data_IF_414339778109
#
_entry.id   IF_414339778109
#
_cell.length_a   1.000
_cell.length_b   1.000
_cell.length_c   1.000
_cell.angle_alpha   90.00
_cell.angle_beta   90.00
_cell.angle_gamma   90.00
#
_symmetry.space_group_name_H-M   'P 1'
#
loop_
_entity.id
_entity.type
_entity.pdbx_description
1 polymer ?
#
# COMPACT_ATOMS: atom_id res chain seq x y z
N UNK A 1 10.65 15.96 1.12
CA UNK A 1 9.69 15.72 -0.44
C UNK A 1 9.84 16.86 -1.36
N UNK A 2 9.89 16.51 -2.30
CA UNK A 2 9.54 17.51 -3.64
C UNK A 2 7.90 16.85 -4.45
N UNK A 3 7.58 18.39 -3.98
CA UNK A 3 5.63 18.06 -4.40
C UNK A 3 5.63 19.19 -5.99
N UNK A 4 5.49 18.49 -7.03
CA UNK A 4 5.09 19.18 -8.51
C UNK A 4 3.65 19.05 -8.75
N UNK A 5 3.26 19.90 -9.01
CA UNK A 5 1.94 19.87 -9.77
C UNK A 5 2.00 20.52 -11.30
N UNK A 6 1.82 20.30 -11.74
CA UNK A 6 1.89 20.50 -13.32
C UNK A 6 0.34 20.13 -13.87
N UNK A 7 -0.03 21.56 -14.65
CA UNK A 7 -1.20 21.34 -14.75
C UNK A 7 -1.46 21.50 -16.20
N UNK A 8 -2.01 21.12 -17.18
CA UNK A 8 -2.42 21.31 -19.13
C UNK A 8 -4.05 21.43 -18.56
N UNK A 9 -4.19 21.52 -20.18
CA UNK A 9 -5.93 21.43 -20.82
C UNK A 9 -6.65 20.01 -20.35
N UNK A 10 -5.65 18.82 -20.40
CA UNK A 10 -6.10 17.70 -20.72
C UNK A 10 -5.57 16.86 -19.22
N UNK A 11 -5.67 17.31 -17.92
CA UNK A 11 -5.18 17.31 -16.64
C UNK A 11 -4.11 17.76 -16.40
N UNK A 12 -4.30 17.09 -14.42
CA UNK A 12 -3.29 17.65 -13.76
C UNK A 12 -2.42 16.15 -13.57
N UNK A 13 -1.00 16.51 -13.55
CA UNK A 13 -0.29 15.85 -13.14
C UNK A 13 0.92 16.10 -11.69
N UNK A 14 0.42 14.97 -10.50
CA UNK A 14 1.70 15.63 -9.10
C UNK A 14 2.59 14.36 -9.16
N UNK A 15 3.43 15.06 -9.38
CA UNK A 15 4.89 14.69 -8.73
C UNK A 15 5.02 14.53 -7.32
N UNK A 16 5.54 13.56 -6.44
CA UNK A 16 5.79 13.53 -4.62
C UNK A 16 6.95 12.82 -5.38
N UNK A 17 8.44 13.45 -4.38
CA UNK A 17 9.81 12.48 -4.85
C UNK A 17 10.48 12.37 -3.26
N UNK A 18 10.79 11.69 -3.12
CA UNK A 18 11.59 11.34 -1.75
C UNK A 18 12.70 10.53 -1.97
N UNK A 19 13.96 10.80 -0.89
CA UNK A 19 15.07 10.30 -1.69
C UNK A 19 15.32 9.34 0.41
N UNK A 20 14.99 8.02 0.21
CA UNK A 20 15.27 7.07 0.84
C UNK A 20 16.32 6.28 1.11
N UNK A 21 16.77 6.61 2.37
CA UNK A 21 18.19 5.97 2.67
C UNK A 21 18.53 4.10 2.73
N UNK A 22 19.22 3.03 1.97
CA UNK A 22 19.18 1.93 2.84
C UNK A 22 17.91 1.72 2.89
N UNK A 23 16.92 1.56 1.79
CA UNK A 23 15.72 0.67 1.34
C UNK A 23 15.84 -0.74 1.12
N UNK A 24 14.56 -1.45 1.46
CA UNK A 24 14.10 -2.57 0.55
C UNK A 24 12.89 -2.62 0.05
N UNK A 25 12.90 -3.33 -1.17
CA UNK A 25 11.40 -3.16 -1.52
C UNK A 25 10.69 -4.43 -0.64
N UNK A 26 9.19 -3.82 -0.42
CA UNK A 26 8.06 -4.44 -0.44
C UNK A 26 7.20 -4.63 -1.19
N UNK A 27 6.43 -5.47 -1.31
CA UNK A 27 6.39 -6.32 -2.14
C UNK A 27 5.06 -6.95 -1.31
N UNK A 28 3.65 -6.48 -1.72
CA UNK A 28 2.50 -6.34 -1.42
C UNK A 28 1.91 -7.84 -2.20
N UNK A 29 2.08 -9.03 -1.28
CA UNK A 29 1.72 -10.32 -2.14
C UNK A 29 0.33 -10.72 -2.23
N UNK A 30 -0.30 -10.01 -0.46
CA UNK A 30 -1.67 -10.57 -0.82
C UNK A 30 -2.24 -8.95 0.16
N UNK A 31 -3.30 -8.72 -0.11
CA UNK A 31 -4.75 -8.04 0.54
C UNK A 31 -5.74 -9.44 0.98
N UNK A 32 -6.23 -9.88 1.93
CA UNK A 32 -7.06 -10.63 1.55
C UNK A 32 -7.94 -10.73 2.59
N UNK A 33 -9.42 -10.75 2.17
CA UNK A 33 -10.30 -11.03 2.92
C UNK A 33 -10.59 -12.32 3.49
N UNK A 34 -10.22 -12.37 4.77
CA UNK A 34 -9.95 -14.06 5.29
C UNK A 34 -11.36 -14.19 6.04
N UNK A 35 -11.93 -13.29 6.98
CA UNK A 35 -13.85 -13.37 7.67
C UNK A 35 -14.69 -12.82 7.38
N UNK A 36 -15.62 -12.56 7.14
CA UNK A 36 -16.83 -11.96 6.75
C UNK A 36 -17.11 -11.23 4.97
N UNK A 37 -17.28 -10.41 5.07
CA UNK A 37 -17.52 -9.81 3.48
C UNK A 37 -17.60 -8.91 2.94
N UNK A 38 -16.96 -8.02 2.15
CA UNK A 38 -16.67 -6.91 2.07
C UNK A 38 -18.37 -6.19 1.22
N UNK A 39 -19.36 -5.49 1.80
CA UNK A 39 -20.65 -4.84 1.32
C UNK A 39 -20.49 -4.35 0.19
N UNK A 40 -20.96 -4.44 -0.30
CA UNK A 40 -21.28 -3.94 -2.24
C UNK A 40 -21.27 -2.94 -2.49
N UNK A 41 -22.03 -1.94 -1.30
CA UNK A 41 -22.54 -0.63 -1.56
C UNK A 41 -21.22 0.28 -0.71
N UNK A 42 -20.00 -0.69 -0.64
CA UNK A 42 -18.46 0.84 -0.24
C UNK A 42 -17.46 0.31 -0.97
N UNK A 43 -17.32 1.77 -1.24
CA UNK A 43 -15.66 1.52 -1.96
C UNK A 43 -14.54 1.42 -0.99
N UNK A 44 -13.79 0.75 -1.21
CA UNK A 44 -12.12 0.63 -1.02
C UNK A 44 -11.19 1.49 -1.62
N UNK A 45 -10.18 1.78 -0.53
CA UNK A 45 -9.10 2.27 -1.09
C UNK A 45 -8.44 2.02 0.18
N UNK A 46 -6.80 1.28 -0.06
CA UNK A 46 -5.79 0.65 0.12
C UNK A 46 -4.62 0.84 -0.27
N UNK A 47 -3.65 1.98 0.34
CA UNK A 47 -2.46 2.46 0.59
C UNK A 47 -1.64 2.46 1.73
N UNK A 48 -0.18 2.70 1.55
CA UNK A 48 0.89 2.28 2.45
C UNK A 48 1.46 3.93 2.59
N UNK A 49 2.08 4.41 3.93
CA UNK A 49 2.71 4.87 4.21
C UNK A 49 4.21 4.27 4.91
N UNK A 50 5.27 5.52 4.69
CA UNK A 50 6.48 4.88 5.57
C UNK A 50 6.80 6.30 5.93
N UNK A 51 8.00 5.69 7.26
CA UNK A 51 8.44 6.73 8.17
C UNK A 51 8.82 8.03 7.48
N UNK A 52 9.46 8.04 6.95
CA UNK A 52 10.38 9.16 6.42
C UNK A 52 9.89 10.14 5.10
N UNK A 53 8.61 9.52 4.85
CA UNK A 53 7.22 10.69 3.41
C UNK A 53 6.65 10.73 4.46
N UNK A 54 6.29 11.86 5.31
CA UNK A 54 5.51 12.21 5.86
C UNK A 54 4.28 13.01 4.69
N UNK A 55 2.66 12.38 5.07
CA UNK A 55 2.20 13.25 4.24
C UNK A 55 2.24 12.31 2.54
N UNK A 56 2.86 11.15 2.28
CA UNK A 56 2.62 10.50 0.77
C UNK A 56 2.01 9.36 0.91
N UNK A 57 0.91 9.60 1.18
CA UNK A 57 -0.01 8.39 0.98
C UNK A 57 0.72 7.59 -0.63
N UNK A 58 1.30 6.05 -0.38
CA UNK A 58 1.44 5.13 -1.68
C UNK A 58 0.04 4.82 -1.78
N UNK A 59 -1.08 5.05 -2.62
CA UNK A 59 -2.02 4.32 -3.10
C UNK A 59 -1.47 3.01 -3.80
N UNK A 60 -2.03 2.03 -3.55
CA UNK A 60 -2.40 0.81 -4.07
C UNK A 60 -3.40 0.42 -4.86
N UNK A 61 -4.64 0.94 -4.20
CA UNK A 61 -5.84 0.37 -4.80
C UNK A 61 -6.63 2.01 -4.46
N UNK A 62 -7.57 2.49 -5.50
CA UNK A 62 -8.80 2.82 -4.98
C UNK A 62 -9.43 2.63 -6.13
N UNK A 63 -10.68 2.17 -5.50
CA UNK A 63 -11.87 1.46 -6.47
C UNK A 63 -12.72 2.62 -6.47
N UNK A 64 -12.77 3.93 -6.70
CA UNK A 64 -13.27 5.11 -7.13
C UNK A 64 -14.56 4.77 -6.95
N UNK A 65 -15.63 4.99 -8.18
CA UNK A 65 -17.19 4.57 -7.73
C UNK A 65 -17.43 3.43 -8.03
N UNK A 66 -17.03 2.58 -8.27
CA UNK A 66 -17.33 0.88 -8.26
C UNK A 66 -16.77 0.45 -7.18
N UNK A 67 -17.31 -1.11 -6.70
CA UNK A 67 -17.04 -2.09 -5.87
C UNK A 67 -15.55 -2.09 -5.71
N UNK A 68 -15.17 -2.99 -4.48
CA UNK A 68 -13.94 -3.11 -4.12
C UNK A 68 -13.78 -4.08 -4.70
N UNK A 69 -12.70 -4.48 -5.70
CA UNK A 69 -12.37 -5.12 -6.34
C UNK A 69 -12.01 -6.66 -5.78
N UNK A 70 -12.58 -7.60 -5.22
CA UNK A 70 -11.99 -9.07 -4.59
C UNK A 70 -12.64 -10.21 -5.38
N UNK A 71 -11.73 -10.69 -5.48
CA UNK A 71 -11.79 -11.86 -6.53
C UNK A 71 -12.13 -12.79 -5.60
N UNK A 72 -12.76 -14.51 -5.92
CA UNK A 72 -13.11 -15.28 -5.52
C UNK A 72 -12.62 -16.10 -4.35
N UNK A 73 -11.17 -15.59 -4.30
CA UNK A 73 -10.11 -16.20 -2.80
C UNK A 73 -10.04 -15.17 -1.96
N UNK A 74 -10.92 -13.83 -2.31
CA UNK A 74 -11.18 -12.85 -1.37
C UNK A 74 -10.17 -12.09 -1.20
N UNK A 75 -9.05 -12.26 -2.20
CA UNK A 75 -8.01 -11.09 -2.60
C UNK A 75 -8.44 -10.29 -3.38
N UNK A 76 -7.72 -9.22 -2.41
CA UNK A 76 -8.12 -7.70 -3.37
C UNK A 76 -7.36 -6.74 -4.58
N UNK A 77 -7.92 -7.19 -5.68
CA UNK A 77 -7.13 -6.51 -6.78
C UNK A 77 -6.23 -5.31 -6.86
N UNK A 78 -5.36 -5.72 -6.70
CA UNK A 78 -4.24 -4.13 -6.13
C UNK A 78 -3.67 -3.48 -7.65
N UNK A 79 -3.88 -2.06 -8.19
CA UNK A 79 -3.87 -1.76 -9.13
C UNK A 79 -1.67 -1.51 -8.64
N UNK A 80 -1.15 -1.46 -7.93
CA UNK A 80 0.23 -1.56 -7.56
C UNK A 80 0.34 -2.65 -6.38
N UNK A 81 1.52 -3.13 -6.23
CA UNK A 81 2.09 -3.96 -5.12
C UNK A 81 3.21 -3.50 -4.50
N UNK A 82 3.98 -3.14 -5.55
CA UNK A 82 5.49 -2.52 -4.96
C UNK A 82 6.03 -1.59 -4.32
N UNK A 83 5.98 -1.24 -2.69
CA UNK A 83 6.94 -0.17 -2.52
C UNK A 83 8.12 -0.28 -2.27
N UNK A 84 8.71 0.67 -2.10
CA UNK A 84 10.42 1.17 -1.69
C UNK A 84 10.51 1.69 -0.45
N UNK A 85 10.91 1.39 0.88
CA UNK A 85 10.45 1.29 2.55
C UNK A 85 11.90 1.53 2.98
N UNK A 86 12.45 1.92 3.80
CA UNK A 86 13.48 2.31 4.45
C UNK A 86 13.86 1.53 5.84
N UNK A 87 14.72 0.30 5.69
CA UNK A 87 15.41 -0.67 6.38
C UNK A 87 15.01 -0.69 8.14
N UNK A 88 15.30 0.99 8.39
CA UNK A 88 15.12 0.95 9.87
C UNK A 88 13.94 1.80 9.89
N UNK A 89 12.89 2.20 9.51
CA UNK A 89 11.56 2.57 9.02
C UNK A 89 10.41 1.54 9.60
N UNK A 90 9.20 1.71 9.02
CA UNK A 90 8.20 1.47 9.10
C UNK A 90 7.20 1.58 7.87
N UNK A 91 6.65 0.35 7.66
CA UNK A 91 5.46 0.38 6.50
C UNK A 91 4.23 0.12 6.88
N UNK A 92 3.29 1.50 7.27
CA UNK A 92 2.05 1.25 7.48
C UNK A 92 1.30 0.42 6.43
N UNK A 93 0.06 -0.27 6.44
CA UNK A 93 -1.24 -0.56 5.17
C UNK A 93 -2.09 -0.42 5.65
N UNK A 94 -2.33 0.73 5.04
CA UNK A 94 -4.13 1.20 5.56
C UNK A 94 -5.13 0.37 4.93
N UNK A 95 -6.10 0.20 5.16
CA UNK A 95 -7.55 -0.12 4.52
C UNK A 95 -8.70 0.67 5.08
N UNK A 96 -9.43 1.54 3.60
CA UNK A 96 -10.58 2.29 4.21
C UNK A 96 -11.72 1.63 3.38
N UNK A 97 -12.87 1.96 4.10
CA UNK A 97 -14.02 1.27 3.75
C UNK A 97 -14.52 2.96 3.25
N UNK A 98 -15.33 3.29 2.30
CA UNK A 98 -16.37 4.71 2.17
C UNK A 98 -17.83 4.36 1.52
N UNK A 99 -18.44 5.10 1.80
CA UNK A 99 -19.45 5.87 1.46
C UNK A 99 -19.49 5.72 -0.43
N UNK A 100 -20.28 4.88 -0.93
CA UNK A 100 -19.97 5.20 -2.43
C UNK A 100 -20.81 7.22 -2.93
N UNK A 101 -22.17 7.15 -1.94
CA UNK A 101 -22.29 9.14 -1.92
C UNK A 101 -21.69 10.06 -1.46
N UNK A 102 -21.38 9.39 -0.28
CA UNK A 102 -20.74 11.17 0.49
C UNK A 102 -19.55 11.09 0.29
N UNK A 103 -18.56 10.32 0.18
CA UNK A 103 -17.33 10.05 0.65
C UNK A 103 -16.68 9.82 1.98
N UNK A 104 -17.69 9.70 2.80
CA UNK A 104 -17.11 9.44 4.49
C UNK A 104 -16.75 8.21 4.81
N UNK A 105 -15.74 7.88 5.76
CA UNK A 105 -14.99 6.86 6.38
C UNK A 105 -16.16 5.79 6.89
N UNK A 106 -16.39 5.04 6.32
CA UNK A 106 -17.60 3.79 7.24
C UNK A 106 -16.41 3.39 8.31
N UNK A 107 -15.53 2.74 7.82
CA UNK A 107 -14.64 1.73 8.53
C UNK A 107 -13.01 2.05 7.92
N UNK A 108 -12.27 2.02 9.02
CA UNK A 108 -10.82 2.05 8.13
C UNK A 108 -10.05 1.60 9.87
N UNK A 109 -9.08 0.40 9.29
CA UNK A 109 -7.48 0.00 10.07
C UNK A 109 -6.65 0.05 9.43
N UNK A 110 -5.72 -0.29 10.55
CA UNK A 110 -4.48 -0.02 9.51
C UNK A 110 -3.19 -1.58 10.31
N UNK A 111 -2.25 -1.83 9.80
CA UNK A 111 -1.09 -2.56 9.91
C UNK A 111 -0.14 -2.13 10.03
N UNK A 112 0.92 -2.56 10.89
CA UNK A 112 2.66 -1.73 10.90
C UNK A 112 3.32 -3.06 10.57
N UNK A 113 4.36 -2.70 9.82
CA UNK A 113 5.19 -3.89 9.71
C UNK A 113 6.78 -3.65 10.01
N UNK A 114 7.30 -3.64 10.38
CA UNK A 114 8.94 -3.69 10.43
C UNK A 114 9.22 -4.20 9.09
N UNK A 115 10.29 -3.43 8.33
CA UNK A 115 10.45 -4.14 7.10
C UNK A 115 12.15 -5.02 7.64
N UNK A 116 12.32 -6.23 6.49
CA UNK A 116 13.17 -6.94 6.78
C UNK A 116 14.21 -6.88 5.18
N UNK A 117 15.29 -7.78 5.47
CA UNK A 117 16.12 -7.87 4.44
C UNK A 117 15.63 -8.82 3.16
N UNK A 118 14.74 -9.53 3.80
CA UNK A 118 14.10 -11.04 2.62
C UNK A 118 13.39 -11.44 3.69
N UNK A 119 12.04 -12.67 3.12
CA UNK A 119 11.22 -13.15 4.09
C UNK A 119 9.90 -12.18 3.49
N UNK A 120 8.56 -12.66 4.68
CA UNK A 120 7.16 -12.25 4.76
C UNK A 120 7.15 -12.15 5.85
N UNK A 121 6.38 -10.65 5.96
CA UNK A 121 5.55 -10.52 7.25
C UNK A 121 3.90 -10.45 6.88
N UNK A 122 3.06 -10.78 7.88
CA UNK A 122 1.76 -11.18 7.78
C UNK A 122 0.85 -10.57 8.79
N UNK A 123 -0.31 -9.20 8.95
CA UNK A 123 -0.73 -8.92 9.61
C UNK A 123 -2.24 -8.80 9.71
N UNK A 124 -3.60 -8.62 10.30
CA UNK A 124 -5.02 -8.61 10.25
C UNK A 124 -5.31 -7.44 10.76
N UNK A 125 -6.16 -6.76 9.85
CA UNK A 125 -7.23 -5.48 9.96
C UNK A 125 -8.35 -5.90 9.91
N UNK A 126 -9.07 -5.23 10.91
CA UNK A 126 -10.21 -5.46 11.48
C UNK A 126 -10.79 -4.30 10.58
N UNK A 127 -12.08 -4.48 10.29
CA UNK A 127 -13.02 -3.49 9.45
C UNK A 127 -14.62 -3.19 10.42
N UNK A 128 -14.39 -4.19 11.12
CA UNK A 128 -15.89 -4.64 11.71
C UNK A 128 -17.08 -5.88 11.29
N UNK A 129 -16.89 -5.51 10.08
CA UNK A 129 -17.86 -6.33 8.90
C UNK A 129 -16.99 -7.08 8.20
N UNK A 130 -15.62 -7.08 8.51
CA UNK A 130 -14.46 -8.38 7.80
C UNK A 130 -12.98 -8.22 8.47
N UNK A 131 -12.58 -9.45 8.36
CA UNK A 131 -11.34 -9.14 8.69
C UNK A 131 -10.55 -9.02 7.55
N UNK A 132 -9.38 -8.40 7.07
CA UNK A 132 -8.41 -8.44 6.09
C UNK A 132 -7.12 -9.00 6.42
N UNK A 133 -6.32 -9.57 5.97
CA UNK A 133 -4.98 -10.68 6.15
C UNK A 133 -4.00 -9.83 4.93
N UNK A 134 -2.98 -8.62 5.48
CA UNK A 134 -2.09 -8.24 4.75
C UNK A 134 -1.08 -8.95 4.71
N UNK A 135 -0.21 -9.23 3.44
CA UNK A 135 1.07 -10.34 3.57
C UNK A 135 1.98 -9.46 2.59
N UNK A 136 3.34 -8.85 3.09
CA UNK A 136 4.17 -8.46 2.50
C UNK A 136 5.38 -9.21 2.57
N UNK A 137 6.49 -9.19 1.58
CA UNK A 137 7.89 -10.33 0.92
C UNK A 137 8.64 -8.96 1.26
N UNK A 138 9.52 -8.94 1.81
CA UNK A 138 10.36 -8.20 1.75
C UNK A 138 11.77 -8.77 0.72
N UNK A 139 12.24 -7.65 0.32
CA UNK A 139 13.66 -7.93 -0.98
C UNK A 139 14.57 -7.32 -0.39
N UNK A 140 16.13 -6.89 -0.19
CA UNK A 140 16.93 -6.18 -0.68
C UNK A 140 17.10 -5.70 -2.21
N UNK A 141 17.25 -4.60 -2.24
CA UNK A 141 17.19 -3.62 -3.27
C UNK A 141 18.85 -3.55 -3.65
N UNK A 142 19.64 -4.51 -4.27
CA UNK A 142 20.73 -4.23 -5.01
C UNK A 142 20.86 -3.01 -5.97
N UNK A 143 22.13 -2.13 -4.47
CA UNK A 143 22.48 -0.90 -5.40
C UNK A 143 23.55 -0.98 -6.34
N UNK A 144 23.52 0.18 -7.17
CA UNK A 144 24.46 -0.24 -8.37
C UNK A 144 25.76 -0.46 -8.17
N UNK A 145 25.98 0.05 -6.76
CA UNK A 145 27.86 -0.16 -6.29
C UNK A 145 27.92 -2.28 -6.06
N UNK A 146 26.61 -2.38 -5.52
CA UNK A 146 26.96 -3.95 -5.36
C UNK A 146 26.82 -5.12 -6.61
N UNK A 147 26.03 -4.02 -7.62
CA UNK A 147 26.01 -5.04 -9.04
C UNK A 147 27.04 -5.04 -9.82
N UNK A 148 27.72 -3.63 -9.59
CA UNK A 148 28.74 -3.52 -10.16
C UNK A 148 30.29 -3.88 -9.63
N UNK A 149 30.33 -4.13 -8.06
CA UNK A 149 31.42 -5.12 -7.62
C UNK A 149 31.23 -6.17 -7.72
N UNK A 150 30.47 -6.86 -8.36
CA UNK A 150 30.55 -8.13 -8.63
C UNK A 150 30.52 -9.37 -6.82
N UNK A 151 30.37 -8.96 -5.67
CA UNK A 151 30.24 -9.33 -4.68
C UNK A 151 28.85 -9.17 -4.05
N UNK A 152 28.16 -10.49 -3.63
CA UNK A 152 26.77 -10.38 -3.17
C UNK A 152 26.50 -10.36 -1.81
#
# INVERSE_FOLDING_TARGET
MIRRCLSSKHGELELKSAALVRTVEATMESIQVTEGSWPDHLRGVVFCRTASVEGGDIVLLDSRDGRMPINCDGAVELSRRVVSVELRGELSVVVVAQANESSDIISRDKVVFTPDKAGRSSGVLNLGFCKVKATVCWSLLATLRQMLSGNP
#
